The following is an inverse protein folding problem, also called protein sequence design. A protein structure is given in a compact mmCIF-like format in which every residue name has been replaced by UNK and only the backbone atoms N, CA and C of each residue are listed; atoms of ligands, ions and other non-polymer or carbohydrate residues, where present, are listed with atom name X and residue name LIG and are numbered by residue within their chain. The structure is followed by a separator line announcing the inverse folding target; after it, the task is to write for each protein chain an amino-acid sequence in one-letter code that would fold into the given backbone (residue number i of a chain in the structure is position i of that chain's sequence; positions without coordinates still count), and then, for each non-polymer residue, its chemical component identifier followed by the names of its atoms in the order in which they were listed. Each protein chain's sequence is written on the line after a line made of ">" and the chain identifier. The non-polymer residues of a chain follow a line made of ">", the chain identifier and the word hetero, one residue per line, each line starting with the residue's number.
data_IF_844851231191
#
_entry.id   IF_844851231191
#
_cell.length_a   1.000
_cell.length_b   1.000
_cell.length_c   1.000
_cell.angle_alpha   90.00
_cell.angle_beta   90.00
_cell.angle_gamma   90.00
#
_symmetry.space_group_name_H-M   'P 1'
#
loop_
_entity.id
_entity.type
_entity.pdbx_description
1 polymer ?
#
# COMPACT_ATOMS: atom_id res chain seq x y z
N UNK A 1 -35.10 18.67 -9.28
CA UNK A 1 -33.57 18.10 -8.90
C UNK A 1 -32.32 18.82 -8.95
N UNK A 2 -31.28 18.23 -8.51
CA UNK A 2 -30.01 18.91 -8.91
C UNK A 2 -29.54 18.54 -10.49
N UNK A 3 -29.34 19.49 -11.22
CA UNK A 3 -28.41 18.89 -13.10
C UNK A 3 -26.96 19.28 -13.03
N UNK A 4 -26.14 18.24 -12.55
CA UNK A 4 -24.60 18.62 -12.45
C UNK A 4 -24.32 18.47 -13.79
N UNK A 5 -23.03 19.28 -14.17
CA UNK A 5 -22.32 19.35 -14.94
C UNK A 5 -21.48 17.90 -15.18
N UNK A 6 -20.96 17.84 -14.00
CA UNK A 6 -19.88 16.74 -13.46
C UNK A 6 -20.17 16.04 -12.52
N UNK A 7 -19.88 14.73 -12.59
CA UNK A 7 -20.00 13.51 -11.34
C UNK A 7 -18.56 13.14 -11.11
N UNK A 8 -18.17 13.31 -9.94
CA UNK A 8 -17.12 12.80 -9.31
C UNK A 8 -17.10 11.45 -8.40
N UNK A 9 -16.81 10.05 -9.54
CA UNK A 9 -17.04 8.89 -8.50
C UNK A 9 -15.43 8.51 -7.72
N UNK A 10 -15.02 7.88 -6.34
CA UNK A 10 -14.20 7.34 -5.84
C UNK A 10 -14.15 6.13 -6.03
N UNK A 11 -13.21 5.44 -6.07
CA UNK A 11 -13.15 4.08 -5.98
C UNK A 11 -11.99 3.68 -6.45
N UNK A 12 -11.07 3.11 -5.42
CA UNK A 12 -9.86 2.95 -5.78
C UNK A 12 -9.26 1.33 -6.13
N UNK A 13 -8.67 1.32 -7.44
CA UNK A 13 -8.47 -0.31 -7.94
C UNK A 13 -6.75 -0.80 -7.29
N UNK A 14 -6.46 0.13 -7.63
CA UNK A 14 -5.43 -0.55 -6.87
C UNK A 14 -4.51 0.20 -5.36
N UNK A 15 -2.79 0.12 -5.17
CA UNK A 15 -2.32 0.91 -4.42
C UNK A 15 -1.27 1.24 -4.94
N UNK A 16 -0.22 2.17 -4.57
CA UNK A 16 0.77 3.00 -5.29
C UNK A 16 1.32 2.48 -5.76
N UNK A 17 1.73 1.06 -6.53
CA UNK A 17 2.98 0.57 -7.14
C UNK A 17 1.99 -0.63 -8.03
N UNK A 18 0.72 -0.95 -7.76
CA UNK A 18 0.26 -2.02 -8.22
C UNK A 18 -1.27 -2.19 -8.37
N UNK A 19 -1.80 -2.70 -9.20
CA UNK A 19 -3.78 -3.36 -9.12
C UNK A 19 -3.89 -3.68 -7.67
N UNK A 20 -5.17 -3.91 -7.14
CA UNK A 20 -5.37 -4.66 -5.93
C UNK A 20 -6.03 -6.39 -6.83
N UNK A 21 -6.19 -6.33 -7.96
CA UNK A 21 -6.28 -7.61 -8.40
C UNK A 21 -5.49 -8.04 -9.76
N UNK A 22 -5.71 -8.68 -10.54
CA UNK A 22 -4.94 -8.95 -11.72
C UNK A 22 -6.28 -8.18 -12.75
N UNK A 23 -5.30 -7.80 -13.94
CA UNK A 23 -6.15 -6.70 -14.86
C UNK A 23 -7.12 -7.73 -15.80
N UNK A 24 -7.01 -8.70 -15.66
CA UNK A 24 -7.80 -9.81 -16.46
C UNK A 24 -9.11 -10.08 -15.46
N UNK A 25 -9.15 -10.26 -14.22
CA UNK A 25 -9.86 -10.58 -12.89
C UNK A 25 -10.68 -8.97 -12.89
N UNK A 26 -10.40 -7.86 -13.35
CA UNK A 26 -10.84 -6.95 -12.73
C UNK A 26 -11.89 -6.50 -14.33
N UNK A 27 -11.38 -7.03 -15.13
CA UNK A 27 -11.81 -6.95 -16.20
C UNK A 27 -13.10 -8.00 -16.63
N UNK A 28 -12.78 -9.04 -15.93
CA UNK A 28 -14.28 -9.68 -15.96
C UNK A 28 -15.06 -9.56 -14.96
N UNK A 29 -14.58 -8.91 -13.88
CA UNK A 29 -15.77 -8.57 -12.94
C UNK A 29 -16.23 -7.17 -12.76
N UNK A 30 -15.51 -6.55 -12.95
CA UNK A 30 -15.66 -4.72 -13.39
C UNK A 30 -15.60 -3.93 -14.29
N UNK A 31 -14.97 -4.38 -15.68
CA UNK A 31 -15.52 -3.61 -16.39
C UNK A 31 -16.98 -3.30 -16.96
N UNK A 32 -17.28 -4.36 -17.35
CA UNK A 32 -19.51 -4.55 -17.53
C UNK A 32 -19.94 -3.54 -16.71
N UNK A 33 -19.84 -3.54 -15.34
CA UNK A 33 -20.92 -2.86 -13.91
C UNK A 33 -20.12 -1.49 -14.38
N UNK A 34 -18.81 -1.00 -14.50
CA UNK A 34 -18.27 0.33 -14.80
C UNK A 34 -18.47 0.90 -16.05
N UNK A 35 -18.39 0.13 -17.34
CA UNK A 35 -19.41 0.73 -18.07
C UNK A 35 -20.64 1.34 -18.34
N UNK A 36 -21.39 0.90 -17.49
CA UNK A 36 -22.63 1.02 -17.50
C UNK A 36 -23.04 1.69 -16.34
N UNK A 37 -22.30 2.11 -15.37
CA UNK A 37 -21.98 3.59 -14.45
C UNK A 37 -21.65 4.67 -15.15
N UNK A 38 -20.71 4.48 -15.92
CA UNK A 38 -20.50 5.85 -16.84
C UNK A 38 -20.89 5.98 -18.13
N UNK A 39 -21.49 5.14 -18.39
CA UNK A 39 -22.38 5.11 -19.68
C UNK A 39 -23.85 6.48 -19.14
N UNK A 40 -24.44 5.77 -18.08
CA UNK A 40 -25.77 6.18 -17.41
C UNK A 40 -25.21 7.68 -17.13
N UNK A 41 -24.00 8.16 -16.54
CA UNK A 41 -23.17 9.19 -16.68
C UNK A 41 -23.67 10.23 -18.06
N UNK A 42 -22.60 9.88 -18.50
CA UNK A 42 -22.91 10.40 -20.17
C UNK A 42 -23.56 10.62 -20.83
N UNK A 43 -24.76 10.09 -20.58
CA UNK A 43 -26.19 9.74 -21.30
C UNK A 43 -26.82 10.99 -20.80
N UNK A 44 -26.65 10.82 -19.67
CA UNK A 44 -27.37 12.23 -18.73
C UNK A 44 -26.63 13.75 -18.73
N UNK A 45 -25.82 13.73 -20.07
CA UNK A 45 -24.77 15.03 -20.11
C UNK A 45 -23.71 15.58 -19.43
N UNK A 46 -23.14 14.70 -18.37
CA UNK A 46 -22.27 14.84 -17.22
C UNK A 46 -20.99 14.68 -17.61
N UNK A 47 -19.91 15.21 -17.04
CA UNK A 47 -18.64 14.75 -17.45
C UNK A 47 -18.10 13.57 -16.42
N UNK A 48 -17.98 12.71 -16.80
CA UNK A 48 -17.52 11.47 -15.92
C UNK A 48 -16.01 11.48 -15.54
N UNK A 49 -15.51 11.87 -13.88
CA UNK A 49 -14.38 12.16 -13.46
C UNK A 49 -14.18 11.11 -12.47
N UNK A 50 -13.05 10.11 -12.30
CA UNK A 50 -13.04 9.25 -11.51
C UNK A 50 -11.63 8.80 -10.94
N UNK A 51 -12.31 9.48 -8.94
CA UNK A 51 -10.51 9.92 -9.04
C UNK A 51 -10.25 8.08 -7.66
N UNK A 52 -9.04 7.97 -7.93
CA UNK A 52 -8.15 6.60 -7.69
C UNK A 52 -6.65 6.88 -7.89
N UNK A 53 -6.14 7.49 -6.49
CA UNK A 53 -4.21 7.87 -6.49
C UNK A 53 -3.76 6.31 -6.32
N UNK A 54 -4.03 5.83 -7.64
CA UNK A 54 -2.74 4.47 -7.75
C UNK A 54 -2.42 4.23 -9.17
N UNK A 55 -1.66 3.48 -9.48
CA UNK A 55 -0.96 2.69 -10.01
C UNK A 55 -2.14 1.55 -10.55
N UNK A 56 -2.77 2.52 -12.06
CA UNK A 56 -3.60 1.86 -12.96
C UNK A 56 -3.51 1.54 -14.15
N UNK A 57 -2.26 2.10 -14.71
CA UNK A 57 -1.07 1.54 -16.06
C UNK A 57 -2.13 0.71 -16.59
N UNK A 58 -1.80 -0.82 -15.89
CA UNK A 58 -1.98 -1.82 -17.07
C UNK A 58 -3.72 -1.61 -17.34
N UNK A 59 -4.68 -0.44 -16.89
CA UNK A 59 -6.28 -0.95 -17.32
C UNK A 59 -6.53 0.64 -18.33
N UNK A 60 -5.57 0.97 -18.15
CA UNK A 60 -5.76 2.89 -18.68
C UNK A 60 -6.21 2.81 -20.37
N UNK A 61 -6.68 1.58 -21.29
CA UNK A 61 -7.04 1.91 -21.99
C UNK A 61 -8.96 1.37 -21.75
N UNK A 62 -9.06 0.31 -21.15
CA UNK A 62 -10.10 -0.57 -20.61
C UNK A 62 -10.89 1.30 -19.48
N UNK A 63 -10.09 2.12 -19.18
CA UNK A 63 -10.69 3.18 -18.04
C UNK A 63 -11.21 4.53 -19.39
N UNK A 64 -10.91 4.21 -20.43
CA UNK A 64 -11.25 4.78 -21.84
C UNK A 64 -12.60 4.43 -22.19
N UNK A 65 -12.57 3.00 -22.12
CA UNK A 65 -13.90 2.06 -23.17
C UNK A 65 -14.94 2.31 -22.26
N UNK A 66 -14.49 2.30 -21.15
CA UNK A 66 -15.46 2.19 -19.77
C UNK A 66 -16.43 3.59 -19.77
N UNK A 67 -15.94 4.41 -20.50
CA UNK A 67 -16.05 6.14 -20.64
C UNK A 67 -15.98 6.99 -19.58
N UNK A 68 -14.70 7.18 -19.08
CA UNK A 68 -14.68 7.81 -17.91
C UNK A 68 -13.46 8.88 -18.87
N UNK A 69 -13.99 10.47 -18.42
CA UNK A 69 -13.37 11.70 -19.21
C UNK A 69 -12.13 12.19 -18.49
N UNK A 70 -11.87 12.27 -17.54
CA UNK A 70 -10.77 12.62 -16.29
C UNK A 70 -10.44 11.78 -15.66
N UNK A 71 -9.41 11.25 -14.68
CA UNK A 71 -8.42 10.74 -13.85
C UNK A 71 -7.83 11.32 -13.51
N UNK A 72 -8.66 11.27 -12.09
CA UNK A 72 -8.16 12.41 -10.85
C UNK A 72 -6.86 11.58 -10.09
N UNK A 73 -6.39 12.19 -9.61
CA UNK A 73 -5.21 11.02 -8.61
C UNK A 73 -4.13 10.85 -8.89
N UNK A 74 -4.00 10.82 -10.30
CA UNK A 74 -2.32 10.03 -11.10
C UNK A 74 -1.16 10.33 -9.87
N UNK A 75 -0.82 9.35 -9.73
CA UNK A 75 0.81 9.62 -8.35
C UNK A 75 1.98 9.83 -9.51
N UNK A 76 2.95 10.31 -8.71
CA UNK A 76 4.34 10.96 -9.89
C UNK A 76 4.90 9.38 -10.37
N UNK A 77 4.96 8.30 -9.30
CA UNK A 77 5.29 6.89 -9.50
C UNK A 77 4.85 5.88 -11.04
N UNK A 78 3.41 7.07 -11.72
CA UNK A 78 3.11 6.32 -12.97
C UNK A 78 3.45 7.02 -13.93
N UNK A 79 4.56 7.29 -14.09
CA UNK A 79 5.18 7.81 -14.93
C UNK A 79 4.51 8.94 -15.98
N UNK A 80 3.96 10.03 -15.65
CA UNK A 80 2.89 11.07 -16.03
C UNK A 80 2.70 11.04 -17.72
N UNK A 81 4.28 11.40 -17.94
CA UNK A 81 4.39 12.23 -19.07
C UNK A 81 4.49 10.95 -20.35
N UNK A 82 4.06 9.67 -19.55
CA UNK A 82 4.55 8.39 -20.55
C UNK A 82 3.08 7.98 -20.66
N UNK A 83 1.90 7.64 -19.30
CA UNK A 83 0.39 7.60 -19.71
C UNK A 83 0.10 9.17 -20.42
N UNK A 84 0.44 9.95 -20.37
CA UNK A 84 -0.22 11.31 -20.75
C UNK A 84 -0.36 11.50 -22.46
N UNK A 85 0.91 10.52 -23.25
CA UNK A 85 1.30 10.21 -24.08
C UNK A 85 0.63 8.69 -24.55
N UNK A 86 0.11 8.21 -23.89
CA UNK A 86 -0.49 6.99 -24.45
C UNK A 86 -1.94 7.09 -24.38
N UNK A 87 -2.37 7.96 -23.21
CA UNK A 87 -4.17 8.61 -23.56
C UNK A 87 -4.13 9.23 -24.84
N UNK A 88 -3.47 10.10 -25.25
CA UNK A 88 -3.11 10.63 -26.87
C UNK A 88 -4.84 11.46 -26.70
N UNK A 89 -5.25 12.34 -25.93
CA UNK A 89 -6.12 13.00 -25.18
C UNK A 89 -7.54 12.44 -25.23
N UNK A 90 -7.46 11.16 -25.14
CA UNK A 90 -8.65 10.20 -24.73
C UNK A 90 -9.60 10.55 -23.87
N UNK A 91 -8.82 10.85 -22.69
CA UNK A 91 -8.85 10.86 -21.35
C UNK A 91 -7.87 12.04 -20.63
N UNK A 92 -8.50 12.99 -19.91
CA UNK A 92 -7.88 14.26 -19.07
C UNK A 92 -7.15 12.92 -18.09
N UNK A 93 -5.75 14.31 -17.97
CA UNK A 93 -5.58 13.07 -16.00
C UNK A 93 -4.98 14.44 -15.58
N UNK A 94 -5.26 14.10 -14.14
CA UNK A 94 -5.44 14.89 -13.06
C UNK A 94 -4.91 14.58 -12.19
N UNK A 95 -3.77 15.39 -11.53
CA UNK A 95 -2.54 14.82 -10.07
C UNK A 95 -1.72 15.57 -10.04
N UNK A 96 -0.63 14.61 -9.84
CA UNK A 96 1.12 14.52 -10.10
C UNK A 96 2.16 15.35 -9.09
N UNK A 97 0.92 15.89 -7.75
CA UNK A 97 1.07 16.39 -6.73
C UNK A 97 0.95 15.71 -5.53
N UNK A 98 2.64 14.75 -5.27
CA UNK A 98 2.82 13.61 -3.98
C UNK A 98 1.80 14.59 -2.61
N UNK A 99 2.38 13.42 -1.60
CA UNK A 99 1.99 13.99 -0.36
C UNK A 99 3.51 14.41 0.34
N UNK A 100 4.38 14.05 -0.21
CA UNK A 100 5.48 14.39 0.23
C UNK A 100 5.75 16.12 0.64
N UNK A 101 4.97 16.90 0.10
CA UNK A 101 5.18 18.24 0.74
C UNK A 101 4.00 18.66 1.32
N UNK A 102 2.98 17.99 1.48
CA UNK A 102 1.75 17.82 2.77
C UNK A 102 2.22 17.77 3.90
N UNK A 103 3.38 18.17 4.83
CA UNK A 103 3.56 18.58 5.68
C UNK A 103 3.59 19.70 6.83
N UNK A 104 3.24 19.51 8.16
CA UNK A 104 2.94 20.13 8.89
C UNK A 104 4.50 21.38 9.35
N UNK A 105 5.37 20.65 8.73
CA UNK A 105 6.78 21.66 8.64
C UNK A 105 7.31 21.94 7.41
N UNK A 106 6.78 21.53 6.39
CA UNK A 106 7.12 22.11 4.91
C UNK A 106 6.96 23.04 4.66
N UNK A 107 8.38 23.83 4.68
CA UNK A 107 8.60 25.26 4.07
C UNK A 107 8.47 25.75 3.01
N UNK A 108 7.76 26.61 3.13
CA UNK A 108 7.24 27.36 1.69
C UNK A 108 8.25 27.11 0.62
N UNK A 109 10.26 27.22 0.57
CA UNK A 109 10.56 27.31 -0.19
C UNK A 109 10.56 25.71 -0.39
N UNK A 110 10.32 24.92 0.59
CA UNK A 110 10.52 22.99 -0.15
C UNK A 110 9.51 22.68 -1.22
N UNK A 111 7.93 23.45 -1.16
CA UNK A 111 6.98 23.27 -1.28
C UNK A 111 7.02 23.90 -2.94
N UNK A 112 7.68 25.09 -2.73
CA UNK A 112 7.85 25.91 -4.30
C UNK A 112 8.90 25.31 -5.11
N UNK A 113 10.18 24.30 -4.44
CA UNK A 113 10.58 23.96 -5.39
C UNK A 113 10.53 22.74 -6.16
N UNK A 114 9.80 21.86 -5.57
CA UNK A 114 9.40 20.91 -5.50
C UNK A 114 8.13 21.15 -7.01
N UNK A 115 7.17 22.30 -6.80
CA UNK A 115 6.51 22.49 -7.62
C UNK A 115 6.91 22.85 -8.84
N UNK A 116 7.81 23.89 -8.79
CA UNK A 116 8.61 23.93 -9.83
C UNK A 116 9.15 23.65 -10.96
N UNK A 117 10.08 21.89 -9.97
CA UNK A 117 10.35 20.74 -10.35
C UNK A 117 9.11 20.31 -10.91
N UNK A 118 8.32 19.63 -10.66
CA UNK A 118 6.90 19.09 -11.26
C UNK A 118 6.62 19.32 -12.41
N UNK A 119 6.38 20.89 -12.07
CA UNK A 119 5.81 21.41 -13.37
C UNK A 119 6.74 21.76 -15.02
N UNK A 120 8.09 21.93 -14.39
CA UNK A 120 8.77 21.60 -15.19
C UNK A 120 8.92 20.39 -16.49
N UNK A 121 8.45 19.31 -15.67
CA UNK A 121 8.51 17.79 -15.97
C UNK A 121 7.17 17.60 -16.81
N UNK A 122 6.11 18.13 -16.57
CA UNK A 122 5.07 17.91 -16.76
C UNK A 122 3.85 18.53 -17.21
N UNK A 123 4.19 19.97 -16.84
CA UNK A 123 3.02 21.24 -16.86
C UNK A 123 2.66 21.72 -17.95
N UNK A 124 3.71 21.23 -19.06
CA UNK A 124 3.40 21.57 -20.30
C UNK A 124 2.69 20.22 -21.02
N UNK A 125 1.99 19.29 -20.61
CA UNK A 125 1.24 17.85 -21.02
C UNK A 125 0.11 18.73 -21.46
N UNK A 126 -0.42 18.72 -22.64
CA UNK A 126 -1.47 18.81 -23.14
C UNK A 126 -2.38 17.70 -22.30
N UNK A 127 -3.57 17.91 -22.19
CA UNK A 127 -4.45 16.71 -21.45
C UNK A 127 -3.83 16.60 -20.01
N UNK A 128 -3.17 17.12 -19.22
CA UNK A 128 -2.90 17.26 -18.12
C UNK A 128 -3.13 18.41 -16.76
N UNK A 129 -3.79 17.99 -16.18
CA UNK A 129 -3.88 18.95 -14.79
C UNK A 129 -3.44 18.99 -14.07
N UNK A 130 -2.27 19.51 -13.47
CA UNK A 130 -1.84 19.67 -12.44
C UNK A 130 -2.69 19.78 -11.23
N UNK A 131 -2.50 18.57 -10.35
CA UNK A 131 -3.28 19.01 -8.71
C UNK A 131 -2.64 17.94 -7.45
N UNK A 132 -3.12 18.16 -6.32
CA UNK A 132 -2.94 16.99 -5.64
C UNK A 132 -3.62 15.66 -5.49
N UNK A 133 -3.11 14.76 -5.38
CA UNK A 133 -3.75 13.50 -5.70
C UNK A 133 -4.18 12.68 -4.77
N UNK A 134 -4.48 13.02 -3.34
CA UNK A 134 -4.86 12.58 -2.65
C UNK A 134 -5.85 13.62 -1.47
N UNK A 135 -6.52 13.31 -1.18
CA UNK A 135 -7.38 14.83 0.27
C UNK A 135 -8.53 15.33 -0.86
N UNK A 136 -9.07 15.64 0.38
CA UNK A 136 -10.58 16.48 0.11
C UNK A 136 -10.45 17.88 0.78
N UNK A 137 -10.75 19.14 0.45
CA UNK A 137 -10.54 20.04 0.81
C UNK A 137 -10.66 20.32 2.15
N UNK A 138 -9.91 20.71 2.36
CA UNK A 138 -9.76 21.22 4.48
C UNK A 138 -8.79 19.62 4.82
N UNK A 139 -8.50 18.68 4.09
CA UNK A 139 -7.37 17.64 4.63
C UNK A 139 -6.08 17.81 4.37
N UNK A 140 -5.79 18.90 3.90
CA UNK A 140 -4.57 19.40 3.44
C UNK A 140 -3.85 20.81 4.44
N UNK A 141 -2.55 20.44 5.00
CA UNK A 141 -2.12 21.46 5.77
C UNK A 141 -2.48 22.90 5.40
N UNK A 142 -2.79 24.29 5.73
CA UNK A 142 -3.49 25.22 5.23
C UNK A 142 -2.25 26.15 4.63
N UNK A 143 -1.38 25.95 4.96
CA UNK A 143 0.27 26.98 4.71
C UNK A 143 0.27 26.18 3.09
N UNK A 144 -0.27 24.59 2.90
CA UNK A 144 0.84 23.95 2.03
C UNK A 144 0.06 24.53 0.37
N UNK A 145 -1.67 24.22 0.60
CA UNK A 145 -2.85 24.85 -0.40
C UNK A 145 -2.36 26.18 -1.40
N UNK A 146 -2.31 27.12 -0.87
CA UNK A 146 -1.90 28.47 -1.59
C UNK A 146 -0.89 28.62 -2.17
N UNK A 147 0.35 27.73 -1.89
CA UNK A 147 1.72 27.50 -2.30
C UNK A 147 1.36 26.86 -3.66
N UNK A 148 1.00 25.71 -3.67
CA UNK A 148 1.20 25.28 -4.86
C UNK A 148 -0.43 25.87 -5.93
N UNK A 149 -0.93 26.54 -5.80
CA UNK A 149 -1.97 27.38 -6.40
C UNK A 149 -1.23 28.55 -7.08
N UNK A 150 -0.21 29.04 -6.30
CA UNK A 150 0.30 30.27 -6.90
C UNK A 150 1.10 29.73 -7.54
N UNK A 151 2.35 28.81 -7.33
CA UNK A 151 3.05 27.88 -8.31
C UNK A 151 2.67 27.38 -9.67
N UNK A 152 1.24 27.28 -9.39
CA UNK A 152 0.53 26.60 -10.72
C UNK A 152 0.38 28.25 -11.41
N UNK A 153 -0.66 29.30 -11.15
CA UNK A 153 -0.55 30.32 -11.23
C UNK A 153 0.04 31.41 -11.96
N UNK A 154 1.02 30.56 -11.79
CA UNK A 154 2.50 31.44 -12.27
C UNK A 154 3.54 31.01 -13.09
N UNK A 155 3.21 29.38 -12.87
CA UNK A 155 3.29 28.35 -14.64
C UNK A 155 2.70 28.83 -15.91
N UNK A 156 1.25 28.73 -15.39
CA UNK A 156 0.25 29.29 -16.60
C UNK A 156 0.64 30.48 -16.67
N UNK A 157 0.17 31.62 -16.51
CA UNK A 157 0.96 33.13 -16.52
C UNK A 157 1.99 33.06 -17.61
N UNK A 158 2.98 32.40 -17.14
CA UNK A 158 4.72 31.96 -17.69
C UNK A 158 4.66 31.77 -19.04
N UNK A 159 3.41 30.20 -19.57
CA UNK A 159 3.25 29.74 -21.16
C UNK A 159 1.77 30.78 -21.95
N UNK A 160 1.38 31.16 -21.58
CA UNK A 160 0.31 31.95 -21.90
C UNK A 160 0.92 32.58 -23.19
N UNK A 161 1.69 32.90 -23.33
CA UNK A 161 2.91 33.33 -24.43
C UNK A 161 2.97 32.32 -25.41
N UNK A 162 2.82 31.36 -25.54
CA UNK A 162 3.00 30.52 -26.42
C UNK A 162 1.37 29.47 -27.29
N UNK A 163 0.93 30.63 -27.81
CA UNK A 163 -0.04 29.64 -28.96
C UNK A 163 0.41 28.35 -29.24
N UNK A 164 0.02 27.39 -28.39
CA UNK A 164 -0.22 25.94 -29.31
C UNK A 164 -0.90 25.37 -30.30
N UNK A 165 -0.30 25.08 -31.81
CA UNK A 165 -0.72 24.44 -32.95
C UNK A 165 -0.29 22.91 -32.45
N UNK A 166 -0.78 22.28 -32.24
CA UNK A 166 -1.00 20.97 -32.20
C UNK A 166 -1.68 20.21 -33.34
N UNK A 167 -0.64 19.27 -33.99
CA UNK A 167 -1.15 18.12 -35.19
C UNK A 167 -1.88 17.25 -34.28
N UNK A 168 -2.80 16.76 -34.08
CA UNK A 168 -3.24 15.11 -33.52
C UNK A 168 -2.98 14.26 -34.74
N UNK A 169 -1.54 13.62 -34.10
CA UNK A 169 -0.87 12.68 -34.54
C UNK A 169 -1.33 11.37 -34.35
N UNK A 170 -2.63 10.82 -34.60
CA UNK A 170 -2.87 9.87 -34.23
C UNK A 170 -1.86 8.38 -33.95
N UNK A 171 -0.84 8.49 -33.68
CA UNK A 171 0.21 7.42 -33.05
C UNK A 171 -0.14 6.95 -31.76
N UNK A 172 -0.50 5.47 -31.82
CA UNK A 172 -0.44 4.93 -30.45
C UNK A 172 0.64 4.39 -29.52
N UNK A 173 1.10 4.70 -29.04
CA UNK A 173 2.13 4.49 -27.81
C UNK A 173 1.89 2.91 -27.18
N UNK A 174 3.01 1.85 -27.28
CA UNK A 174 3.12 1.14 -26.74
C UNK A 174 3.57 1.77 -25.26
N UNK A 175 3.24 1.17 -24.44
CA UNK A 175 3.59 1.66 -22.98
C UNK A 175 4.88 0.25 -22.45
N UNK A 176 5.85 0.73 -22.21
CA UNK A 176 7.14 -0.21 -21.90
C UNK A 176 6.09 -0.48 -20.36
N UNK A 177 5.98 -1.93 -20.36
CA UNK A 177 5.64 -2.59 -19.49
C UNK A 177 7.18 -3.14 -18.31
N UNK A 178 8.25 -2.68 -18.95
CA UNK A 178 9.59 -2.52 -18.32
C UNK A 178 9.52 -2.72 -17.04
N UNK A 179 9.66 -3.46 -16.10
CA UNK A 179 9.54 -2.93 -14.73
C UNK A 179 11.11 -3.25 -14.56
N UNK A 180 11.82 -3.35 -15.50
CA UNK A 180 13.32 -3.86 -15.22
C UNK A 180 14.24 -3.41 -15.38
N UNK A 181 14.10 -2.00 -14.05
CA UNK A 181 15.98 -1.08 -13.80
C UNK A 181 15.84 -1.01 -12.01
N UNK A 182 15.20 -1.76 -11.42
CA UNK A 182 15.37 -1.88 -10.10
C UNK A 182 16.60 -3.30 -9.89
N UNK A 183 17.59 -2.60 -8.91
CA UNK A 183 19.08 -3.88 -8.74
C UNK A 183 18.43 -5.12 -8.26
N UNK A 184 19.38 -6.07 -8.79
CA UNK A 184 19.66 -7.64 -8.64
C UNK A 184 19.77 -7.78 -7.55
N UNK A 185 19.68 -8.10 -6.59
CA UNK A 185 19.11 -8.74 -5.11
C UNK A 185 19.27 -10.23 -5.91
N UNK A 186 20.39 -11.24 -5.42
CA UNK A 186 20.75 -12.24 -6.62
C UNK A 186 19.73 -13.23 -5.81
N UNK A 187 18.91 -13.98 -6.91
CA UNK A 187 18.18 -15.07 -6.94
C UNK A 187 18.41 -16.24 -6.07
N UNK A 188 18.19 -16.32 -5.11
CA UNK A 188 18.42 -17.75 -4.40
C UNK A 188 17.04 -18.80 -4.55
N UNK A 189 17.79 -19.32 -6.24
CA UNK A 189 16.84 -20.30 -6.40
C UNK A 189 16.62 -21.71 -5.90
N UNK A 190 15.48 -21.90 -5.12
CA UNK A 190 15.35 -23.26 -4.16
C UNK A 190 15.75 -23.68 -4.86
N UNK A 191 16.14 -24.86 -4.72
CA UNK A 191 16.28 -26.26 -5.35
C UNK A 191 15.46 -27.15 -5.71
N UNK A 192 15.19 -27.89 -6.75
CA UNK A 192 14.04 -28.36 -6.85
C UNK A 192 13.82 -29.66 -6.05
N UNK A 193 14.53 -30.13 -5.64
CA UNK A 193 15.01 -30.84 -4.51
C UNK A 193 14.29 -30.38 -3.16
N UNK A 194 13.97 -29.33 -3.14
CA UNK A 194 13.71 -28.93 -1.96
C UNK A 194 12.27 -28.82 -1.83
N UNK A 195 11.65 -28.09 -2.94
CA UNK A 195 10.34 -28.57 -3.24
C UNK A 195 9.35 -29.80 -3.16
N UNK A 196 10.16 -31.29 -3.19
CA UNK A 196 9.83 -31.78 -3.18
C UNK A 196 9.57 -32.84 -1.75
N UNK A 197 10.40 -31.76 -0.68
CA UNK A 197 10.41 -32.44 1.02
C UNK A 197 9.05 -32.17 1.27
N UNK A 198 8.84 -32.80 2.04
CA UNK A 198 7.13 -32.55 3.05
C UNK A 198 7.18 -30.94 3.55
N UNK A 199 8.60 -30.38 3.61
CA UNK A 199 8.02 -28.94 3.81
C UNK A 199 7.69 -28.08 2.69
N UNK A 200 8.42 -28.41 1.90
CA UNK A 200 8.46 -27.35 0.43
C UNK A 200 7.28 -28.10 0.10
N UNK A 201 6.15 -29.10 0.14
CA UNK A 201 5.19 -29.49 -0.41
C UNK A 201 4.31 -28.43 0.65
N UNK A 202 4.07 -28.19 1.54
CA UNK A 202 3.68 -27.65 3.44
C UNK A 202 3.70 -25.69 1.99
N UNK A 203 5.25 -25.53 2.27
CA UNK A 203 5.06 -23.88 1.16
C UNK A 203 4.34 -23.44 0.36
N UNK A 204 4.76 -24.82 -0.77
CA UNK A 204 3.94 -24.44 -1.94
C UNK A 204 2.37 -25.10 -2.00
N UNK A 205 1.90 -25.09 -0.97
CA UNK A 205 0.33 -25.43 -0.70
C UNK A 205 -0.02 -24.35 -0.63
N UNK A 206 0.88 -23.48 0.49
CA UNK A 206 0.43 -21.90 0.96
C UNK A 206 0.47 -21.33 -0.14
N UNK A 207 1.65 -21.24 -0.97
CA UNK A 207 2.09 -20.19 -2.22
C UNK A 207 1.15 -20.14 -2.96
N UNK A 208 0.07 -21.22 -3.14
CA UNK A 208 -1.17 -21.32 -4.01
C UNK A 208 -1.93 -21.08 -3.59
N UNK A 209 -2.63 -21.03 -2.09
CA UNK A 209 -3.78 -20.61 -1.56
C UNK A 209 -4.83 -21.40 -1.60
N UNK A 210 -4.07 -22.87 -1.35
CA UNK A 210 -4.75 -24.50 -1.37
C UNK A 210 -5.48 -24.87 -0.09
N UNK A 211 -6.43 -23.92 0.69
CA UNK A 211 -7.06 -24.01 2.01
C UNK A 211 -6.99 -25.40 1.59
N UNK A 212 -7.82 -25.91 0.96
CA UNK A 212 -8.19 -27.45 0.94
C UNK A 212 -7.13 -28.40 1.61
N UNK A 213 -6.16 -28.48 1.00
CA UNK A 213 -4.58 -29.36 1.15
C UNK A 213 -4.03 -29.04 2.04
N UNK A 214 -3.87 -28.11 2.49
CA UNK A 214 -3.28 -27.50 3.52
C UNK A 214 -3.07 -28.48 4.90
N UNK A 215 -4.40 -28.67 5.60
CA UNK A 215 -4.35 -29.67 7.15
C UNK A 215 -3.57 -30.80 6.35
N UNK A 216 -3.69 -31.20 5.42
CA UNK A 216 -3.47 -32.98 4.35
C UNK A 216 -1.79 -32.45 4.86
N UNK A 217 -1.58 -31.83 3.79
CA UNK A 217 0.25 -31.75 3.53
C UNK A 217 1.11 -31.50 5.26
N UNK A 218 0.49 -30.58 5.88
CA UNK A 218 0.72 -30.64 7.27
C UNK A 218 0.67 -31.73 8.48
N UNK A 219 -0.30 -32.89 7.96
CA UNK A 219 -0.21 -33.98 8.66
C UNK A 219 0.95 -34.93 7.84
N UNK A 220 1.12 -34.96 6.66
CA UNK A 220 1.76 -35.77 6.08
C UNK A 220 2.98 -35.34 6.47
N UNK A 221 3.66 -34.05 7.26
CA UNK A 221 4.97 -33.74 7.33
C UNK A 221 5.13 -33.99 8.84
N UNK A 222 3.87 -33.72 9.72
CA UNK A 222 3.80 -34.55 10.93
C UNK A 222 4.55 -36.08 10.92
N UNK A 223 3.88 -36.90 10.15
CA UNK A 223 3.77 -38.32 9.96
C UNK A 223 5.39 -38.80 9.29
N UNK A 224 5.47 -37.49 8.88
CA UNK A 224 7.10 -37.58 8.19
C UNK A 224 8.26 -37.53 9.12
N UNK A 225 7.71 -36.96 10.17
CA UNK A 225 8.62 -37.11 11.78
C UNK A 225 9.60 -35.38 11.97
N UNK A 226 8.82 -34.45 10.83
CA UNK A 226 8.94 -33.36 11.28
C UNK A 226 8.28 -32.66 12.57
N UNK A 227 9.31 -32.01 13.22
CA UNK A 227 8.15 -31.16 14.96
C UNK A 227 7.48 -29.68 14.11
N UNK A 228 6.07 -29.59 14.89
CA UNK A 228 5.32 -28.60 14.29
C UNK A 228 6.49 -27.44 14.47
N UNK A 229 7.32 -26.92 15.37
CA UNK A 229 7.96 -26.07 14.72
C UNK A 229 8.71 -25.90 13.66
N UNK A 230 9.37 -26.70 13.04
CA UNK A 230 10.07 -26.93 11.43
C UNK A 230 9.00 -26.94 10.78
N UNK A 231 7.89 -27.27 10.91
CA UNK A 231 6.63 -27.03 10.03
C UNK A 231 6.15 -25.63 9.56
N UNK A 232 6.44 -24.82 10.96
CA UNK A 232 5.81 -23.44 11.02
C UNK A 232 7.12 -22.66 10.31
N UNK A 233 8.39 -22.71 10.52
CA UNK A 233 9.43 -22.00 10.64
C UNK A 233 9.75 -22.47 8.80
N UNK A 234 10.12 -23.38 8.77
CA UNK A 234 10.56 -23.87 7.13
C UNK A 234 9.69 -24.42 5.68
N UNK A 235 8.64 -24.57 6.78
CA UNK A 235 7.40 -24.37 5.70
C UNK A 235 6.40 -23.30 5.70
N UNK A 236 6.01 -22.94 6.68
CA UNK A 236 4.83 -22.03 6.48
C UNK A 236 5.19 -20.26 6.27
N UNK A 237 6.31 -20.31 7.31
CA UNK A 237 6.98 -19.02 7.22
C UNK A 237 8.12 -18.72 6.06
N UNK A 238 8.18 -19.92 5.53
CA UNK A 238 9.09 -19.91 4.49
C UNK A 238 8.41 -19.93 3.35
N UNK A 239 7.17 -20.29 3.17
CA UNK A 239 5.87 -19.70 1.79
C UNK A 239 5.25 -18.61 1.92
N UNK A 240 4.91 -17.85 3.31
CA UNK A 240 4.56 -16.60 3.58
C UNK A 240 5.44 -15.39 3.02
N UNK A 241 6.69 -15.39 3.31
CA UNK A 241 8.18 -14.72 2.77
C UNK A 241 7.95 -15.18 1.40
N UNK A 242 7.93 -16.01 0.70
CA UNK A 242 7.73 -16.14 -1.10
C UNK A 242 6.73 -15.28 -1.40
N UNK A 243 5.39 -15.24 -0.90
CA UNK A 243 4.26 -14.77 -1.38
C UNK A 243 4.25 -13.23 -1.30
N UNK A 244 4.38 -12.50 0.10
CA UNK A 244 5.37 -11.00 0.18
C UNK A 244 6.67 -10.35 -0.83
N UNK A 245 7.41 -11.57 -1.21
CA UNK A 245 8.26 -11.62 -2.13
C UNK A 245 7.44 -11.14 -3.79
N UNK A 246 7.26 -12.30 -4.05
CA UNK A 246 5.79 -11.91 -5.33
C UNK A 246 5.13 -10.92 -5.38
N UNK A 247 4.44 -10.78 -4.02
CA UNK A 247 3.29 -9.44 -3.91
C UNK A 247 4.39 -7.84 -4.09
N UNK A 248 5.73 -7.74 -3.75
CA UNK A 248 6.39 -6.84 -3.78
C UNK A 248 6.89 -6.70 -5.54
N UNK A 249 6.29 -8.09 -5.96
CA UNK A 249 7.15 -8.14 -7.41
C UNK A 249 5.94 -7.73 -8.72
N UNK A 250 4.57 -7.53 -8.01
CA UNK A 250 3.33 -7.38 -9.02
C UNK A 250 3.07 -8.74 -9.37
N UNK A 251 3.49 -10.20 -8.90
CA UNK A 251 3.24 -11.59 -9.08
C UNK A 251 2.02 -12.23 -8.90
N UNK A 252 1.91 -11.86 -7.28
CA UNK A 252 0.58 -11.97 -6.70
C UNK A 252 -0.05 -11.03 -6.23
N UNK A 253 -1.32 -10.85 -6.01
CA UNK A 253 -2.02 -9.96 -5.58
C UNK A 253 -2.95 -9.96 -4.79
N UNK A 254 -3.66 -9.15 -3.94
CA UNK A 254 -4.70 -8.97 -2.30
C UNK A 254 -5.28 -10.06 -2.15
N UNK A 255 -5.99 -10.73 -3.14
CA UNK A 255 -6.78 -11.77 -3.11
C UNK A 255 -6.32 -13.34 -3.13
N UNK A 256 -5.24 -13.22 -4.05
CA UNK A 256 -4.22 -14.14 -3.61
C UNK A 256 -3.58 -14.52 -2.68
N UNK A 257 -2.99 -13.15 -1.66
CA UNK A 257 -2.36 -13.06 -0.86
C UNK A 257 -3.19 -13.49 0.30
N UNK A 258 -4.67 -13.08 0.21
CA UNK A 258 -5.64 -13.44 1.24
C UNK A 258 -6.02 -15.09 1.35
N UNK A 259 -5.98 -15.81 0.43
CA UNK A 259 -6.11 -17.26 0.04
C UNK A 259 -5.30 -17.86 0.79
N UNK A 260 -3.33 -17.26 0.92
CA UNK A 260 -2.32 -17.66 1.12
C UNK A 260 -2.20 -17.60 3.05
N UNK A 261 -2.63 -16.39 3.34
CA UNK A 261 -2.90 -16.28 4.91
C UNK A 261 -4.11 -16.95 5.40
N UNK A 262 -5.25 -17.29 4.69
CA UNK A 262 -6.56 -18.46 4.98
C UNK A 262 -5.87 -20.01 5.30
N UNK A 263 -4.46 -20.21 4.32
CA UNK A 263 -3.84 -21.52 4.37
C UNK A 263 -2.94 -21.67 5.49
N UNK A 264 -2.29 -20.44 5.78
CA UNK A 264 -1.73 -20.02 7.23
C UNK A 264 -2.55 -20.74 8.51
N UNK A 265 -3.73 -19.84 8.62
CA UNK A 265 -4.27 -19.98 9.49
C UNK A 265 -4.77 -21.67 9.59
N UNK A 266 -5.57 -21.46 8.95
CA UNK A 266 -5.71 -23.79 8.57
C UNK A 266 -4.51 -24.31 9.02
N UNK A 267 -3.20 -24.24 9.01
CA UNK A 267 -2.31 -24.96 8.85
C UNK A 267 -1.75 -24.55 11.26
N UNK A 268 -1.62 -23.07 11.32
CA UNK A 268 -1.64 -22.87 12.44
C UNK A 268 -3.01 -23.76 13.43
N UNK A 269 -4.17 -23.12 13.31
CA UNK A 269 -5.25 -24.03 14.01
C UNK A 269 -4.89 -25.48 14.32
N UNK A 270 -4.19 -26.39 13.68
CA UNK A 270 -3.74 -27.26 13.55
C UNK A 270 -2.70 -27.52 14.44
N UNK A 271 -1.48 -27.26 14.27
CA UNK A 271 -0.16 -26.77 14.73
C UNK A 271 -0.42 -26.47 16.53
N UNK A 272 -0.82 -25.65 16.37
CA UNK A 272 -0.96 -24.61 17.60
C UNK A 272 -1.77 -25.52 19.28
N UNK A 273 -2.52 -26.82 19.28
CA UNK A 273 -2.32 -27.80 20.12
C UNK A 273 -0.75 -28.35 20.64
N UNK A 274 0.07 -28.59 19.29
CA UNK A 274 1.00 -29.33 19.73
C UNK A 274 1.69 -28.03 19.93
N UNK A 275 2.03 -27.21 19.28
CA UNK A 275 3.12 -25.91 19.93
C UNK A 275 2.88 -25.20 21.16
N UNK A 276 2.16 -25.46 21.97
CA UNK A 276 1.83 -24.69 23.15
C UNK A 276 2.34 -25.54 24.32
N UNK A 277 2.84 -26.90 23.98
CA UNK A 277 3.78 -27.78 24.53
C UNK A 277 5.20 -26.69 24.79
N UNK A 278 5.67 -26.31 24.22
CA UNK A 278 6.69 -25.09 24.13
C UNK A 278 6.60 -23.65 23.68
N UNK A 279 6.41 -22.65 25.12
CA UNK A 279 6.36 -21.89 25.30
C UNK A 279 6.70 -20.21 24.33
N UNK A 280 7.43 -21.16 23.39
CA UNK A 280 8.08 -20.06 22.41
C UNK A 280 7.45 -20.30 20.80
N UNK A 281 6.22 -20.28 20.53
CA UNK A 281 5.38 -20.62 19.57
C UNK A 281 5.46 -19.24 18.63
N UNK A 282 4.93 -18.16 19.52
CA UNK A 282 5.00 -16.59 18.89
C UNK A 282 6.25 -16.08 18.33
N UNK A 283 6.79 -15.27 17.44
CA UNK A 283 7.75 -14.53 17.14
C UNK A 283 7.55 -13.30 18.01
N UNK A 284 6.36 -12.75 18.60
CA UNK A 284 6.26 -11.27 19.54
C UNK A 284 4.50 -11.06 19.51
N UNK A 285 4.10 -10.66 20.67
CA UNK A 285 3.13 -9.93 20.12
C UNK A 285 3.09 -8.17 19.75
N UNK A 286 2.07 -8.41 19.05
CA UNK A 286 2.20 -6.81 18.19
C UNK A 286 0.66 -6.18 18.42
N UNK A 287 0.32 -4.54 18.72
CA UNK A 287 -0.71 -4.26 18.60
C UNK A 287 -0.67 -3.42 17.10
N UNK A 288 -1.65 -3.48 16.28
CA UNK A 288 -1.26 -2.52 15.11
C UNK A 288 -3.08 -1.67 15.26
N UNK A 289 -3.18 -0.51 14.78
CA UNK A 289 -4.12 0.38 14.46
C UNK A 289 -4.08 1.33 13.76
N UNK A 290 -5.07 1.72 13.06
CA UNK A 290 -5.21 2.83 12.22
C UNK A 290 -5.31 4.84 13.75
N UNK A 291 -4.41 5.11 13.22
CA UNK A 291 -4.35 6.29 14.09
C UNK A 291 -5.70 7.37 14.57
N UNK A 292 -5.99 8.24 15.51
CA UNK A 292 -7.37 8.88 15.61
C UNK A 292 -7.58 9.49 14.53
N UNK A 293 -8.36 9.94 13.94
CA UNK A 293 -9.27 10.71 12.62
C UNK A 293 -8.99 10.57 11.55
N UNK A 294 -8.39 8.90 11.43
CA UNK A 294 -8.44 8.26 10.06
C UNK A 294 -8.83 6.99 9.85
N UNK A 295 -9.90 6.58 9.01
CA UNK A 295 -10.41 5.34 8.65
C UNK A 295 -9.95 4.36 7.94
N UNK A 296 -9.02 4.82 7.49
CA UNK A 296 -8.54 3.90 6.35
C UNK A 296 -7.96 2.38 6.67
N UNK A 297 -8.04 1.47 6.38
CA UNK A 297 -8.11 -0.04 7.01
C UNK A 297 -7.09 -0.78 6.29
N UNK A 298 -7.37 -0.70 5.08
CA UNK A 298 -6.96 -1.62 3.72
C UNK A 298 -5.22 -2.05 4.31
N UNK A 299 -4.68 -0.67 3.99
CA UNK A 299 -2.80 -1.07 4.13
C UNK A 299 -2.47 -1.79 5.50
N UNK A 300 -3.51 -1.49 6.58
CA UNK A 300 -3.82 -1.62 7.71
C UNK A 300 -3.34 -3.14 7.93
N UNK A 301 -4.64 -3.67 7.64
CA UNK A 301 -5.27 -4.65 7.58
C UNK A 301 -4.25 -5.69 6.56
N UNK A 302 -3.59 -4.87 5.57
CA UNK A 302 -2.33 -6.04 4.51
C UNK A 302 -1.21 -6.40 5.80
N UNK A 303 -0.69 -5.21 6.31
CA UNK A 303 0.09 -5.55 7.36
C UNK A 303 -0.24 -6.36 8.54
N UNK A 304 -1.16 -6.55 8.63
CA UNK A 304 -2.09 -7.18 9.69
C UNK A 304 -1.17 -8.81 9.52
N UNK A 305 -2.66 -8.94 8.21
CA UNK A 305 -2.27 -10.44 7.28
C UNK A 305 -0.74 -11.04 7.38
N UNK A 306 -0.26 -10.03 7.04
CA UNK A 306 1.94 -10.33 6.92
C UNK A 306 2.25 -10.64 8.12
N UNK A 307 1.75 -9.22 9.04
CA UNK A 307 2.86 -10.17 10.69
C UNK A 307 2.73 -11.37 11.35
N UNK A 308 0.86 -11.91 11.63
CA UNK A 308 0.11 -12.98 11.03
C UNK A 308 0.75 -14.07 10.71
N UNK A 309 0.46 -13.76 9.43
CA UNK A 309 1.38 -15.09 8.07
C UNK A 309 2.95 -15.34 8.69
N UNK A 310 3.53 -14.52 9.22
CA UNK A 310 4.65 -14.69 9.90
C UNK A 310 4.99 -14.97 11.06
N UNK A 311 4.13 -15.39 11.91
CA UNK A 311 3.85 -16.11 13.19
C UNK A 311 3.61 -14.82 14.31
N UNK A 312 3.46 -13.94 14.10
CA UNK A 312 2.96 -13.10 15.41
C UNK A 312 2.03 -13.48 15.96
N UNK A 313 1.42 -12.89 17.55
CA UNK A 313 0.30 -12.39 18.15
C UNK A 313 -0.38 -11.35 17.52
N UNK A 314 -0.85 -10.78 16.49
CA UNK A 314 -1.32 -9.87 16.53
C UNK A 314 -2.87 -9.11 16.65
N UNK A 315 -3.38 -7.93 17.80
CA UNK A 315 -4.33 -7.34 18.08
C UNK A 315 -4.21 -6.46 17.09
N UNK A 316 -5.67 -6.33 16.51
CA UNK A 316 -6.13 -5.23 15.85
C UNK A 316 -6.99 -4.25 16.57
N UNK A 317 -6.52 -3.38 16.52
CA UNK A 317 -7.37 -2.80 17.46
C UNK A 317 -8.06 -1.74 16.49
N UNK A 318 -7.90 -1.77 15.20
CA UNK A 318 -9.38 -1.25 14.29
C UNK A 318 -8.82 0.61 13.63
N UNK A 319 -10.16 1.04 13.63
CA UNK A 319 -9.56 2.60 13.00
C UNK A 319 -10.42 3.58 13.67
N UNK A 320 -9.45 4.86 14.13
CA UNK A 320 -9.93 5.98 14.45
C UNK A 320 -9.45 5.73 15.94
N UNK A 321 -8.23 4.99 15.88
CA UNK A 321 -7.63 4.59 17.22
C UNK A 321 -6.99 5.86 18.32
N UNK A 322 -7.63 5.99 19.40
CA UNK A 322 -6.77 6.77 20.27
C UNK A 322 -5.60 6.88 20.85
N UNK A 323 -4.54 7.35 21.01
CA UNK A 323 -3.03 7.24 21.15
C UNK A 323 -3.10 6.16 22.37
N UNK A 324 -4.24 7.03 23.42
CA UNK A 324 -3.88 6.49 25.05
C UNK A 324 -4.35 4.93 24.57
N UNK A 325 -4.96 4.38 23.71
CA UNK A 325 -5.64 3.17 23.43
C UNK A 325 -4.26 2.08 23.02
N UNK A 326 -3.31 2.84 22.13
CA UNK A 326 -1.79 1.75 21.51
C UNK A 326 -1.33 2.00 22.75
N UNK A 327 -1.02 2.62 23.77
CA UNK A 327 -0.33 2.87 24.95
C UNK A 327 -0.92 1.50 25.89
N UNK A 328 -2.11 1.63 26.56
CA UNK A 328 -2.65 0.90 27.17
C UNK A 328 -2.89 -0.63 26.42
N UNK A 329 -2.95 -0.97 25.39
CA UNK A 329 -3.28 -2.10 25.28
C UNK A 329 -1.50 -2.64 25.06
N UNK A 330 -0.81 -2.06 24.30
CA UNK A 330 0.44 -2.93 24.92
C UNK A 330 1.12 -2.73 25.85
N UNK A 331 0.95 -2.28 26.90
CA UNK A 331 1.06 -2.28 27.99
C UNK A 331 0.39 -3.52 29.32
N UNK A 332 -0.82 -3.01 28.73
CA UNK A 332 -1.84 -4.31 29.30
C UNK A 332 -1.30 -5.80 28.60
N UNK A 333 -1.37 -5.79 27.30
CA UNK A 333 -0.72 -7.33 26.41
C UNK A 333 0.12 -7.57 26.18
N UNK A 334 1.54 -6.60 27.03
CA UNK A 334 2.82 -7.05 26.94
C UNK A 334 3.05 -7.04 25.29
N UNK A 335 2.90 -6.03 24.50
CA UNK A 335 2.85 -6.15 23.42
C UNK A 335 4.61 -5.98 23.08
N UNK A 336 5.13 -6.33 22.18
CA UNK A 336 6.45 -6.23 21.71
C UNK A 336 6.95 -5.20 20.90
N UNK A 337 5.62 -5.28 19.59
CA UNK A 337 5.44 -4.17 18.87
C UNK A 337 4.29 -3.58 18.51
N UNK A 338 4.54 -1.80 18.43
CA UNK A 338 3.64 -1.34 18.43
C UNK A 338 3.01 -0.82 16.78
N UNK A 339 2.25 -1.12 16.11
CA UNK A 339 1.99 -0.56 14.59
C UNK A 339 1.16 0.22 14.00
N UNK A 340 1.16 1.34 13.71
CA UNK A 340 0.68 2.54 13.95
C UNK A 340 0.52 2.93 12.40
N UNK A 341 -0.95 3.24 11.34
CA UNK A 341 -0.83 3.26 9.78
C UNK A 341 -1.98 4.43 10.27
N UNK A 342 -1.69 5.29 9.19
CA UNK A 342 -2.16 6.89 8.67
C UNK A 342 -2.43 6.58 6.97
N UNK A 343 -3.12 7.21 6.58
CA UNK A 343 -4.21 7.73 5.33
C UNK A 343 -3.42 9.30 4.71
N UNK A 344 -3.83 9.68 5.72
CA UNK A 344 -4.21 11.41 5.73
C UNK A 344 -2.72 12.18 6.63
N UNK A 345 -2.26 13.24 5.61
CA UNK A 345 -1.19 14.29 6.01
C UNK A 345 -1.41 14.77 7.37
N UNK A 346 -2.84 14.87 7.57
CA UNK A 346 -3.23 15.62 9.14
C UNK A 346 -3.31 14.33 10.09
N UNK A 347 -3.26 13.51 9.62
CA UNK A 347 -3.17 12.29 11.07
C UNK A 347 -2.14 11.62 10.97
N UNK A 348 -1.02 11.74 10.73
CA UNK A 348 0.40 10.96 10.82
C UNK A 348 0.61 11.54 12.37
N UNK A 349 0.27 13.48 12.94
CA UNK A 349 0.88 13.33 14.14
C UNK A 349 0.29 12.91 14.91
N UNK A 350 -1.32 12.14 14.94
CA UNK A 350 -0.88 11.26 16.06
C UNK A 350 -0.03 9.92 16.41
N UNK A 351 0.68 9.87 15.17
CA UNK A 351 1.81 9.02 15.33
C UNK A 351 2.60 9.80 16.91
N UNK A 352 2.70 10.34 16.50
CA UNK A 352 3.66 10.97 17.48
C UNK A 352 3.13 11.22 18.92
N UNK A 353 1.63 11.37 18.95
CA UNK A 353 1.17 11.42 20.76
C UNK A 353 1.48 10.00 20.98
N UNK A 354 1.18 8.94 19.55
CA UNK A 354 1.88 7.00 20.60
C UNK A 354 3.40 7.26 21.23
N UNK A 355 3.95 7.87 20.52
CA UNK A 355 5.28 7.62 20.85
C UNK A 355 5.53 8.50 22.12
N UNK A 356 4.99 9.47 22.59
CA UNK A 356 5.25 10.24 23.70
C UNK A 356 4.24 9.83 24.66
N UNK A 357 2.96 9.04 24.27
CA UNK A 357 2.50 8.27 25.45
C UNK A 357 3.04 7.41 26.11
N UNK A 358 4.39 6.23 24.67
CA UNK A 358 4.47 5.05 25.51
C UNK A 358 6.15 5.83 26.58
N UNK A 359 6.38 7.02 26.21
CA UNK A 359 7.33 7.84 26.85
C UNK A 359 6.82 7.97 28.07
N UNK A 360 5.44 8.70 28.15
CA UNK A 360 5.62 8.95 29.59
C UNK A 360 4.37 7.71 30.27
N UNK A 361 4.42 6.74 29.77
CA UNK A 361 3.93 5.57 30.66
C UNK A 361 4.88 4.29 30.76
N UNK A 362 6.09 4.71 30.59
CA UNK A 362 7.44 4.25 30.89
C UNK A 362 7.75 2.99 30.09
N UNK A 363 6.86 2.62 29.03
CA UNK A 363 7.01 1.52 27.86
C UNK A 363 7.58 1.84 27.00
N UNK A 364 8.82 3.03 26.37
CA UNK A 364 9.33 3.07 25.65
C UNK A 364 10.31 2.52 25.07
N UNK A 365 11.05 1.84 25.78
CA UNK A 365 12.11 0.87 25.86
C UNK A 365 11.90 -0.04 25.81
N UNK A 366 10.76 -0.85 25.95
CA UNK A 366 10.26 -2.18 26.10
C UNK A 366 9.19 -2.28 24.94
N UNK A 367 9.12 -1.22 23.95
CA UNK A 367 8.01 -1.62 23.01
C UNK A 367 8.83 -1.39 20.98
N UNK A 368 8.98 -1.89 20.78
CA UNK A 368 9.54 -0.95 19.18
C UNK A 368 8.20 -0.40 18.29
N UNK A 369 7.95 0.65 18.54
CA UNK A 369 6.85 1.28 17.43
C UNK A 369 7.40 1.64 16.29
N UNK A 370 6.68 1.11 14.90
CA UNK A 370 6.50 0.79 13.44
C UNK A 370 5.38 1.99 13.14
N UNK A 371 5.70 2.77 12.04
CA UNK A 371 4.85 3.21 11.58
C UNK A 371 4.79 2.98 10.02
N UNK A 372 3.74 3.44 9.03
CA UNK A 372 3.31 2.84 7.71
C UNK A 372 2.15 3.99 7.22
N UNK A 373 2.13 4.16 5.99
CA UNK A 373 0.80 4.48 5.16
C UNK A 373 1.89 5.67 4.23
N UNK A 374 0.86 6.01 3.06
CA UNK A 374 1.53 6.48 2.18
C UNK A 374 1.86 8.17 2.69
N UNK A 375 1.34 8.73 3.43
CA UNK A 375 1.97 10.00 3.90
C UNK A 375 3.31 9.82 4.52
N UNK A 376 3.50 9.01 5.54
CA UNK A 376 4.55 8.41 6.05
C UNK A 376 5.70 8.52 5.73
N UNK A 377 7.02 9.40 6.03
CA UNK A 377 8.64 9.16 5.19
C UNK A 377 9.24 8.47 6.72
N UNK A 378 10.68 7.95 6.24
CA UNK A 378 11.59 7.84 6.79
C UNK A 378 11.75 9.28 7.76
N UNK A 379 12.02 10.44 6.87
CA UNK A 379 12.40 11.33 8.47
C UNK A 379 10.75 12.02 9.18
N UNK A 380 10.26 11.57 8.86
CA UNK A 380 8.72 11.66 9.53
C UNK A 380 9.11 10.83 11.05
N UNK A 381 9.29 9.77 10.54
CA UNK A 381 9.66 8.33 11.54
C UNK A 381 10.88 8.71 12.69
N UNK A 382 11.76 9.67 12.16
CA UNK A 382 13.03 9.68 12.98
C UNK A 382 12.35 10.92 13.63
N UNK A 383 11.74 12.16 13.60
CA UNK A 383 11.67 12.92 13.86
C UNK A 383 10.49 13.05 15.12
N UNK A 384 9.65 12.13 15.02
CA UNK A 384 8.80 11.76 16.19
C UNK A 384 9.24 10.85 17.48
N UNK A 385 10.14 10.08 16.61
CA UNK A 385 11.32 8.84 17.84
C UNK A 385 11.11 7.42 17.35
N UNK A 386 10.42 7.68 16.67
CA UNK A 386 10.21 5.99 16.12
C UNK A 386 10.66 5.03 15.74
N UNK A 387 10.58 3.86 15.89
CA UNK A 387 12.02 3.04 15.41
C UNK A 387 12.06 2.60 14.23
N UNK A 388 11.01 2.46 13.55
CA UNK A 388 10.77 1.40 12.12
C UNK A 388 9.47 2.40 11.22
N UNK A 389 10.17 2.91 9.83
CA UNK A 389 9.24 2.87 8.56
C UNK A 389 9.71 1.93 7.67
N UNK A 390 8.33 1.90 7.27
CA UNK A 390 7.96 0.73 6.11
C UNK A 390 7.27 1.05 5.34
N UNK A 391 7.46 1.27 4.07
CA UNK A 391 6.57 1.62 2.75
C UNK A 391 5.58 0.54 2.17
N UNK A 392 5.56 -0.58 2.79
CA UNK A 392 4.44 -1.81 2.54
C UNK A 392 4.84 -2.73 3.51
N UNK A 393 3.22 -3.37 3.24
CA UNK A 393 3.33 -4.81 4.58
C UNK A 393 4.43 -5.89 4.38
N UNK A 394 4.86 -5.64 3.53
CA UNK A 394 5.69 -7.22 3.06
C UNK A 394 7.58 -6.50 4.31
N UNK A 395 7.48 -4.98 3.73
CA UNK A 395 8.66 -4.57 4.13
C UNK A 395 8.38 -4.80 5.77
N UNK A 396 7.00 -4.21 6.16
CA UNK A 396 6.69 -4.27 7.84
C UNK A 396 7.07 -5.37 8.02
N UNK A 397 6.41 -6.39 7.67
CA UNK A 397 6.73 -8.35 8.27
C UNK A 397 8.03 -8.40 8.43
N UNK A 398 9.18 -8.11 7.57
CA UNK A 398 10.90 -8.64 7.43
C UNK A 398 11.02 -7.72 8.58
N UNK A 399 10.30 -5.73 8.61
CA UNK A 399 11.43 -5.23 9.94
C UNK A 399 10.94 -5.73 11.10
N UNK A 400 9.72 -6.27 11.28
CA UNK A 400 9.21 -6.78 12.59
C UNK A 400 9.72 -8.10 13.18
N UNK A 401 10.14 -8.99 11.92
CA UNK A 401 10.84 -10.29 12.68
C UNK A 401 12.52 -9.66 13.14
N UNK A 402 12.57 -8.92 12.03
CA UNK A 402 14.06 -8.47 12.38
C UNK A 402 14.68 -7.90 13.70
N UNK A 403 13.43 -6.51 14.13
CA UNK A 403 13.58 -6.57 15.22
C UNK A 403 13.34 -7.19 16.49
N UNK A 404 12.30 -8.14 16.32
CA UNK A 404 12.27 -9.31 17.34
C UNK A 404 13.53 -10.43 17.32
N UNK A 405 14.49 -10.61 16.54
CA UNK A 405 15.62 -11.15 16.36
C UNK A 405 16.73 -10.56 16.87
N UNK A 406 16.60 -8.94 16.72
CA UNK A 406 17.23 -8.56 17.67
C UNK A 406 17.56 -8.05 18.76
N UNK A 407 16.14 -8.17 19.20
CA UNK A 407 16.07 -8.61 21.13
C UNK A 407 16.40 -9.83 21.82
N UNK A 408 16.12 -10.49 21.03
CA UNK A 408 16.67 -12.08 21.37
C UNK A 408 18.33 -12.45 21.69
N UNK A 409 19.36 -11.42 21.09
CA UNK A 409 20.35 -11.45 21.07
C UNK A 409 20.95 -10.99 22.44
N UNK A 410 21.49 -11.65 23.22
CA UNK A 410 22.08 -11.30 24.65
C UNK A 410 23.51 -10.15 23.70
N UNK A 411 23.45 -8.65 24.67
CA UNK A 411 24.65 -8.07 24.28
C UNK A 411 26.03 -8.67 24.68
#
# INVERSE_FOLDING_TARGET
>A
GLQPDVIFSHDDWGAKNQLFMKPEIWREFFKEPYRKFYGEIRDAGCIAIHHSDSYLVPILDDMVEIGIQCWQGILPENNIPEVVRHLDGRMIVMGGVGAEIDRSDATEEEIREYMRKMLKQNGSLEHFIPSITYGLSGTIFKHVDPIIDEEIARYNNELHFRHYNYPVTGKKYALSTDKNKSASHGEQKVSDSVRKSPLGKVADVLMKGNRNRMEKVCREALDAGYAPQEILNKGLITGMTEVGNAFSRGEVFVPEMLMSAKCMTTALDLLKPMLVADASASLGRVCIGTVQGDMHDIGKNLVKIMLEGNGFDVIDLGSDVPAETFVRTAKEEKCDIICCSALLTTTIEEMRKVVEGCKAAGIREDVTIMVGGAPVTQDFCDSIGADIYTDDATAAAKAAVQAMENRQRPA
#
